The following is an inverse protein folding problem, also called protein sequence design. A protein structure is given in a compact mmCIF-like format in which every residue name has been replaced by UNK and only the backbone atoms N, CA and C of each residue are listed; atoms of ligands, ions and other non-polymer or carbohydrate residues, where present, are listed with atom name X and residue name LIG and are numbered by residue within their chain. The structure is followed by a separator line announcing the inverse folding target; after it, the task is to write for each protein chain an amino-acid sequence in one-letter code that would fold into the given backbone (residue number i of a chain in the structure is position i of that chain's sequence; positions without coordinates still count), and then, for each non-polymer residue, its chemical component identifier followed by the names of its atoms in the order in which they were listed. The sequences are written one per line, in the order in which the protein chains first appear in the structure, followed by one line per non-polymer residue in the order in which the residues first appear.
data_IF_169845830745
#
_entry.id   IF_169845830745
#
_cell.length_a   1.000
_cell.length_b   1.000
_cell.length_c   1.000
_cell.angle_alpha   90.00
_cell.angle_beta   90.00
_cell.angle_gamma   90.00
#
_symmetry.space_group_name_H-M   'P 1'
#
loop_
_entity.id
_entity.type
_entity.pdbx_description
1 polymer ?
#
# COMPACT_ATOMS: atom_id res chain seq x y z
N UNK A 1 9.81 13.06 -28.19
CA UNK A 1 7.93 13.14 -27.72
C UNK A 1 7.69 12.14 -26.45
N UNK A 2 8.24 12.58 -25.78
CA UNK A 2 7.66 12.12 -23.92
C UNK A 2 5.91 11.89 -23.70
N UNK A 3 6.33 10.18 -23.99
CA UNK A 3 4.78 9.56 -24.32
C UNK A 3 3.90 10.32 -23.03
N UNK A 4 2.52 11.10 -23.21
CA UNK A 4 1.90 11.34 -22.08
C UNK A 4 1.11 10.12 -21.20
N UNK A 5 0.89 8.73 -21.52
CA UNK A 5 1.29 7.53 -20.30
C UNK A 5 1.97 7.71 -19.28
N UNK A 6 3.43 8.61 -19.13
CA UNK A 6 4.14 8.42 -18.30
C UNK A 6 3.40 9.19 -17.37
N UNK A 7 2.95 10.65 -17.47
CA UNK A 7 2.11 11.09 -16.29
C UNK A 7 1.00 10.81 -15.73
N UNK A 8 0.14 10.32 -16.61
CA UNK A 8 -1.00 9.06 -16.30
C UNK A 8 -0.59 8.07 -15.17
N UNK A 9 0.78 7.64 -15.60
CA UNK A 9 1.14 6.20 -14.54
C UNK A 9 1.80 6.71 -13.79
N UNK A 10 2.49 7.79 -13.62
CA UNK A 10 2.95 8.63 -12.20
C UNK A 10 1.99 8.36 -11.46
N UNK A 11 0.50 9.66 -11.59
CA UNK A 11 -0.47 9.60 -10.73
C UNK A 11 -1.09 8.80 -10.59
N UNK A 12 -1.25 7.58 -11.04
CA UNK A 12 -1.84 6.56 -10.77
C UNK A 12 -1.52 5.55 -9.82
N UNK A 13 0.00 5.94 -9.68
CA UNK A 13 0.99 5.77 -8.46
C UNK A 13 0.48 5.88 -7.50
N UNK A 14 0.96 7.12 -7.61
CA UNK A 14 0.98 8.43 -6.53
C UNK A 14 -0.52 8.23 -5.71
N UNK A 15 -1.78 7.95 -6.43
CA UNK A 15 -3.09 7.79 -5.87
C UNK A 15 -3.03 6.36 -5.31
N UNK A 16 -2.63 5.62 -6.06
CA UNK A 16 -2.28 4.01 -5.10
C UNK A 16 -1.22 4.69 -3.96
N UNK A 17 -0.47 4.88 -4.13
CA UNK A 17 0.23 4.88 -2.77
C UNK A 17 0.12 5.69 -1.42
N UNK A 18 -0.87 7.06 -1.66
CA UNK A 18 -1.87 7.38 -0.86
C UNK A 18 -2.91 6.95 -0.04
N UNK A 19 -3.42 6.09 -1.04
CA UNK A 19 -4.67 5.20 -0.51
C UNK A 19 -3.63 4.25 0.27
N UNK A 20 -2.74 3.19 -0.03
CA UNK A 20 -1.98 2.26 0.76
C UNK A 20 -1.14 2.47 2.23
N UNK A 21 -0.74 4.32 2.18
CA UNK A 21 -0.43 4.50 3.65
C UNK A 21 -1.60 4.83 4.40
N UNK A 22 -2.08 5.40 4.25
CA UNK A 22 -3.46 5.83 4.48
C UNK A 22 -4.24 4.16 5.64
N UNK A 23 -4.61 3.60 4.73
CA UNK A 23 -5.13 1.98 4.96
C UNK A 23 -3.81 1.61 6.39
N UNK A 24 -2.19 1.52 5.66
CA UNK A 24 -1.36 1.11 6.77
C UNK A 24 -1.51 2.23 8.09
N UNK A 25 -1.42 3.08 7.75
CA UNK A 25 -1.23 4.18 9.19
C UNK A 25 -2.80 3.42 9.78
N UNK A 26 -3.43 3.83 9.42
CA UNK A 26 -5.00 3.53 10.40
C UNK A 26 -5.08 2.40 11.04
N UNK A 27 -4.50 1.17 10.44
CA UNK A 27 -4.51 -0.15 11.10
C UNK A 27 -3.51 -0.73 11.93
N UNK A 28 -2.12 0.44 11.77
CA UNK A 28 -1.27 0.18 13.00
C UNK A 28 -1.81 1.26 13.84
N UNK A 29 -2.70 2.10 13.53
CA UNK A 29 -3.12 2.93 15.37
C UNK A 29 -4.07 1.94 15.17
N UNK A 30 -5.53 1.55 14.91
CA UNK A 30 -6.76 0.65 15.65
C UNK A 30 -6.47 -0.42 15.21
N UNK A 31 -5.92 -0.69 14.74
CA UNK A 31 -6.14 -2.42 14.35
C UNK A 31 -7.04 -2.95 12.94
N UNK A 32 -6.53 -3.81 12.47
CA UNK A 32 -7.17 -3.83 11.10
C UNK A 32 -8.73 -4.56 11.24
N UNK A 33 -8.83 -4.85 12.31
CA UNK A 33 -10.80 -5.12 11.97
C UNK A 33 -11.71 -3.79 12.33
N UNK A 34 -10.88 -2.65 13.23
CA UNK A 34 -11.66 -1.47 12.93
C UNK A 34 -11.24 -0.68 12.16
N UNK A 35 -11.11 -0.92 11.20
CA UNK A 35 -10.44 0.05 9.91
C UNK A 35 -11.66 0.04 9.10
N UNK A 36 -12.27 0.84 8.23
CA UNK A 36 -13.25 0.42 7.30
C UNK A 36 -12.79 1.39 6.28
N UNK A 37 -13.42 0.98 4.67
CA UNK A 37 -12.75 1.93 3.38
C UNK A 37 -13.24 2.82 3.80
N UNK A 38 -14.23 3.20 4.36
CA UNK A 38 -14.79 4.76 4.69
C UNK A 38 -13.71 5.88 4.58
N UNK A 39 -13.11 5.22 5.93
CA UNK A 39 -12.13 5.86 6.53
C UNK A 39 -10.90 5.87 5.67
N UNK A 40 -10.57 5.22 5.19
CA UNK A 40 -9.12 4.97 4.68
C UNK A 40 -9.19 5.87 3.62
N UNK A 41 -10.48 5.94 2.84
CA UNK A 41 -11.00 7.20 1.34
C UNK A 41 -10.72 8.53 2.19
N UNK A 42 -11.78 8.71 3.21
CA UNK A 42 -11.35 10.13 3.86
C UNK A 42 -10.18 10.68 4.24
N UNK A 43 -9.43 9.93 4.88
CA UNK A 43 -7.53 10.06 4.75
C UNK A 43 -6.79 9.94 3.67
N UNK A 44 -7.26 9.30 2.63
CA UNK A 44 -6.09 9.35 1.56
C UNK A 44 -7.21 10.60 0.53
N UNK A 45 -8.43 11.19 0.93
CA UNK A 45 -8.80 12.43 0.34
C UNK A 45 -9.00 11.99 -0.92
N UNK A 46 -10.00 10.69 -1.42
CA UNK A 46 -10.65 10.00 -2.69
C UNK A 46 -11.69 9.00 -2.49
N UNK A 47 -12.73 9.18 -3.50
CA UNK A 47 -13.94 8.92 -3.46
C UNK A 47 -13.99 7.15 -2.82
N UNK A 48 -14.91 6.95 -1.99
CA UNK A 48 -14.79 4.98 -1.81
C UNK A 48 -15.14 4.32 -3.55
N UNK A 49 -15.47 4.94 -4.94
CA UNK A 49 -16.09 4.67 -5.72
C UNK A 49 -14.29 4.44 -6.40
N UNK A 50 -13.13 5.63 -6.08
CA UNK A 50 -12.02 5.88 -6.94
C UNK A 50 -11.46 4.57 -6.17
N UNK A 51 -11.72 3.95 -4.73
CA UNK A 51 -10.74 3.22 -4.16
C UNK A 51 -11.36 2.02 -4.97
N UNK A 52 -12.48 1.73 -5.28
CA UNK A 52 -12.86 0.71 -6.10
C UNK A 52 -12.06 0.04 -7.35
N UNK A 53 -11.69 1.48 -7.70
CA UNK A 53 -11.21 1.60 -9.38
C UNK A 53 -9.66 1.05 -8.89
N UNK A 54 -8.93 1.17 -7.67
CA UNK A 54 -7.67 0.46 -7.49
C UNK A 54 -7.62 -0.88 -6.80
N UNK A 55 -8.33 -1.40 -5.84
CA UNK A 55 -8.41 -2.56 -4.60
C UNK A 55 -9.75 -2.69 -4.45
N UNK A 56 -9.64 -3.70 -4.69
CA UNK A 56 -11.31 -5.03 -4.05
C UNK A 56 -11.50 -4.79 -3.02
N UNK A 57 -10.82 -4.55 -1.99
CA UNK A 57 -11.01 -4.60 -0.73
C UNK A 57 -9.94 -3.75 0.22
N UNK A 58 -10.58 -3.71 1.73
CA UNK A 58 -9.18 -2.80 2.41
C UNK A 58 -8.39 -3.83 2.55
N UNK A 59 -8.36 -5.58 2.69
CA UNK A 59 -6.87 -6.05 2.49
C UNK A 59 -6.40 -6.23 1.74
N UNK A 60 -6.77 -5.79 0.16
CA UNK A 60 -5.37 -5.74 -0.54
C UNK A 60 -5.21 -4.37 -0.72
N UNK A 61 -5.50 -3.41 0.21
CA UNK A 61 -4.92 -2.24 0.16
C UNK A 61 -3.87 -1.92 1.39
N UNK A 62 -3.90 -3.10 1.96
CA UNK A 62 -2.86 -3.47 3.41
C UNK A 62 -2.01 -4.34 2.48
N UNK A 63 -2.39 -5.35 1.55
CA UNK A 63 -1.33 -6.55 1.27
C UNK A 63 -0.24 -6.20 0.28
N UNK A 64 -0.92 -5.20 -0.83
CA UNK A 64 -0.17 -4.99 -1.63
C UNK A 64 0.89 -4.17 -1.39
N UNK A 65 2.00 -4.87 -1.43
CA UNK A 65 3.58 -4.61 -1.24
C UNK A 65 3.74 -3.25 -2.22
N UNK A 66 5.25 -2.33 -1.87
CA UNK A 66 5.35 -1.25 -3.06
C UNK A 66 5.60 -2.27 -4.55
N UNK A 67 4.11 -1.92 -5.37
CA UNK A 67 4.73 -2.31 -6.86
C UNK A 67 5.60 -1.42 -7.63
N UNK A 68 6.17 -0.01 -6.93
CA UNK A 68 7.63 0.28 -7.52
C UNK A 68 8.71 0.48 -6.69
N UNK A 69 9.15 -0.85 -6.19
CA UNK A 69 10.16 -0.93 -5.58
C UNK A 69 10.85 -1.29 -6.89
N UNK A 70 12.37 -0.21 -7.44
CA UNK A 70 13.38 -0.29 -7.93
C UNK A 70 13.81 -2.51 -8.01
N UNK A 71 13.94 -3.09 -8.75
CA UNK A 71 14.63 -4.68 -9.11
C UNK A 71 15.50 -4.49 -8.15
N UNK A 72 16.27 -3.68 -8.47
CA UNK A 72 17.58 -3.55 -7.60
C UNK A 72 17.65 -3.47 -5.89
N UNK A 73 16.49 -2.97 -5.69
CA UNK A 73 16.64 -2.22 -4.37
C UNK A 73 15.40 -3.70 -3.61
N UNK A 74 14.70 -4.68 -4.37
CA UNK A 74 14.39 -5.77 -3.95
C UNK A 74 14.80 -6.63 -3.85
N UNK A 75 16.22 -7.09 -4.77
CA UNK A 75 17.49 -8.21 -4.83
C UNK A 75 18.10 -7.47 -3.46
N UNK A 76 18.47 -6.62 -3.15
CA UNK A 76 19.56 -6.02 -2.21
C UNK A 76 18.55 -6.38 -0.94
N UNK A 77 16.88 -6.08 -0.71
CA UNK A 77 15.59 -6.42 0.15
C UNK A 77 15.59 -8.13 0.51
N UNK A 78 15.39 -8.43 -0.29
CA UNK A 78 15.97 -10.29 -0.54
C UNK A 78 17.14 -10.40 0.03
N UNK A 79 18.47 -10.27 -0.59
CA UNK A 79 19.52 -10.51 -0.19
C UNK A 79 20.15 -10.72 0.92
N UNK A 80 19.68 -9.40 1.39
CA UNK A 80 19.70 -9.13 3.42
C UNK A 80 18.12 -9.81 4.15
N UNK A 81 18.27 -10.89 3.60
CA UNK A 81 17.09 -11.86 4.28
C UNK A 81 16.34 -11.82 5.08
N UNK A 82 14.87 -11.62 5.76
CA UNK A 82 14.63 -11.31 6.78
C UNK A 82 15.39 -10.53 7.89
N UNK A 83 14.89 -9.69 8.78
CA UNK A 83 15.86 -9.42 9.62
C UNK A 83 15.32 -10.91 10.83
N UNK A 84 15.98 -10.96 11.21
CA UNK A 84 15.90 -11.89 12.52
C UNK A 84 14.44 -11.31 13.03
N UNK A 85 13.03 -12.60 12.93
CA UNK A 85 12.14 -12.60 13.51
C UNK A 85 12.51 -12.44 14.96
N UNK A 86 12.71 -12.35 15.66
CA UNK A 86 12.85 -12.11 17.37
C UNK A 86 11.47 -12.54 18.12
N UNK A 87 10.74 -13.10 17.30
CA UNK A 87 9.21 -13.41 17.44
C UNK A 87 9.18 -14.93 17.69
N UNK A 88 10.21 -15.24 18.50
CA UNK A 88 9.56 -16.82 19.78
C UNK A 88 8.13 -16.85 19.98
N UNK A 89 7.45 -17.13 19.16
CA UNK A 89 6.25 -17.51 19.56
C UNK A 89 6.24 -19.00 20.14
N UNK A 90 6.07 -18.40 21.46
CA UNK A 90 6.27 -19.33 22.81
C UNK A 90 5.03 -20.22 23.04
N UNK A 91 4.90 -21.49 22.99
CA UNK A 91 4.18 -22.58 23.65
C UNK A 91 3.34 -23.14 22.40
#
# INVERSE_FOLDING_TARGET
MANPVGLRERRRRQTSADIRDAAVRLTLERGFDKVTVDEICAEAGISTRTFFNYFPNKESAIAYGPSDIPPELVADFVAAGPAPTRWCWRS
#
